data_IF_707431967167
#
_entry.id   IF_707431967167
#
_cell.length_a   1.000
_cell.length_b   1.000
_cell.length_c   1.000
_cell.angle_alpha   90.00
_cell.angle_beta   90.00
_cell.angle_gamma   90.00
#
_symmetry.space_group_name_H-M   'P 1'
#
loop_
_entity.id
_entity.type
_entity.pdbx_description
1 polymer ?
#
# COMPACT_ATOMS: atom_id res chain seq x y z
N UNK A 1 0.74 -17.18 3.04
CA UNK A 1 1.45 -16.01 3.40
C UNK A 1 0.31 -14.99 2.87
N UNK A 2 -0.04 -14.90 1.60
CA UNK A 2 -1.42 -13.70 1.20
C UNK A 2 -2.69 -14.49 1.24
N UNK A 3 -3.54 -14.06 1.12
CA UNK A 3 -5.06 -14.24 1.25
C UNK A 3 -5.45 -14.01 0.19
N UNK A 4 -6.57 -15.34 -0.35
CA UNK A 4 -7.29 -15.29 -1.75
C UNK A 4 -8.13 -14.39 -1.82
N UNK A 5 -8.23 -13.45 -3.21
CA UNK A 5 -9.65 -13.00 -2.86
C UNK A 5 -10.04 -13.06 -4.45
N UNK A 6 -11.67 -12.47 -4.07
CA UNK A 6 -12.44 -13.11 -5.76
C UNK A 6 -13.28 -11.89 -5.99
N UNK A 7 -13.48 -11.51 -7.40
CA UNK A 7 -14.26 -10.59 -7.80
C UNK A 7 -15.90 -10.93 -8.10
N UNK A 8 -16.62 -10.39 -8.28
CA UNK A 8 -18.09 -10.56 -8.93
C UNK A 8 -19.15 -11.14 -8.00
N UNK A 9 -20.57 -10.86 -8.22
CA UNK A 9 -21.49 -11.18 -7.08
C UNK A 9 -22.63 -12.58 -7.80
N UNK A 10 -22.06 -13.24 -9.10
CA UNK A 10 -22.57 -14.20 -9.93
C UNK A 10 -21.42 -15.02 -10.40
N UNK A 11 -20.90 -15.95 -9.51
CA UNK A 11 -19.70 -17.29 -10.07
C UNK A 11 -18.48 -16.19 -9.35
N UNK A 12 -18.32 -16.23 -8.17
CA UNK A 12 -16.68 -15.84 -8.07
C UNK A 12 -15.42 -16.12 -8.43
N UNK A 13 -15.01 -15.21 -9.05
CA UNK A 13 -13.73 -15.33 -10.30
C UNK A 13 -11.96 -15.58 -9.13
N UNK A 14 -11.75 -16.12 -8.97
CA UNK A 14 -10.33 -15.78 -8.47
C UNK A 14 -9.52 -14.93 -8.84
N UNK A 15 -9.19 -13.79 -8.31
CA UNK A 15 -8.08 -12.92 -8.31
C UNK A 15 -6.37 -12.89 -8.59
N UNK A 16 -5.68 -13.25 -9.84
CA UNK A 16 -4.44 -13.10 -9.67
C UNK A 16 -3.60 -12.15 -8.71
N UNK A 17 -2.89 -12.78 -8.34
CA UNK A 17 -1.54 -12.16 -7.50
C UNK A 17 -1.20 -10.73 -7.76
N UNK A 18 -0.94 -10.89 -9.23
CA UNK A 18 -0.58 -9.52 -10.27
C UNK A 18 -2.11 -8.58 -10.28
N UNK A 19 -3.09 -8.99 -10.20
CA UNK A 19 -4.05 -7.72 -10.12
C UNK A 19 -4.30 -7.91 -8.44
N UNK A 20 -4.26 -8.24 -7.95
CA UNK A 20 -4.36 -8.10 -6.55
C UNK A 20 -3.54 -7.29 -5.74
N UNK A 21 -2.58 -7.20 -6.48
CA UNK A 21 -1.33 -5.89 -6.07
C UNK A 21 -0.92 -5.41 -6.60
N UNK A 22 -1.82 -4.76 -7.54
CA UNK A 22 -1.86 -3.35 -8.24
C UNK A 22 -2.98 -2.26 -7.85
N UNK A 23 -2.89 -1.01 -8.08
CA UNK A 23 -3.78 -0.07 -7.07
C UNK A 23 -5.27 -0.20 -7.46
N UNK A 24 -6.06 0.38 -6.53
CA UNK A 24 -7.38 0.16 -6.82
C UNK A 24 -8.20 0.81 -5.74
N UNK A 25 -9.01 2.25 -6.62
CA UNK A 25 -10.12 2.63 -5.59
C UNK A 25 -10.79 2.15 -5.19
N UNK A 26 -10.92 0.86 -4.92
CA UNK A 26 -11.97 0.08 -3.99
C UNK A 26 -11.65 -0.25 -2.96
N UNK A 27 -12.32 -0.45 -1.67
CA UNK A 27 -11.83 -1.01 -0.57
C UNK A 27 -11.47 -2.29 -0.43
N UNK A 28 -10.77 -2.95 0.28
CA UNK A 28 -10.33 -4.53 0.16
C UNK A 28 -11.70 -4.87 1.09
N UNK A 29 -12.05 -5.80 1.33
CA UNK A 29 -12.98 -6.77 2.12
C UNK A 29 -12.39 -7.37 3.22
N UNK A 30 -11.18 -7.91 2.78
CA UNK A 30 -10.24 -8.94 3.98
C UNK A 30 -9.02 -8.47 3.64
N UNK A 31 -8.09 -8.78 4.85
CA UNK A 31 -6.81 -8.60 4.43
C UNK A 31 -5.86 -9.10 3.55
N UNK A 32 -4.74 -8.43 2.65
CA UNK A 32 -3.46 -9.38 2.17
C UNK A 32 -3.11 -10.34 2.49
N UNK A 33 -2.86 -10.19 3.93
CA UNK A 33 -1.86 -10.83 4.56
C UNK A 33 -2.73 -12.13 5.10
N UNK A 34 -3.25 -13.60 5.13
CA UNK A 34 -3.25 -14.00 6.23
C UNK A 34 -3.39 -14.34 7.68
N UNK A 35 -4.46 -13.88 8.62
CA UNK A 35 -4.42 -13.55 9.98
C UNK A 35 -5.85 -14.40 10.44
N UNK A 36 -5.42 -14.53 11.91
CA UNK A 36 -6.25 -15.35 12.53
C UNK A 36 -7.56 -14.35 13.33
N UNK A 37 -7.02 -13.62 13.91
CA UNK A 37 -7.75 -12.62 14.94
C UNK A 37 -9.02 -11.56 14.04
N UNK A 38 -10.15 -11.70 14.79
CA UNK A 38 -11.20 -11.11 14.21
C UNK A 38 -11.23 -9.40 13.86
N UNK A 39 -10.21 -8.51 14.77
CA UNK A 39 -9.95 -7.58 15.39
C UNK A 39 -8.87 -7.30 14.07
N UNK A 40 -7.53 -7.47 14.16
CA UNK A 40 -6.95 -7.27 13.14
C UNK A 40 -7.38 -7.56 12.04
N UNK A 41 -7.89 -8.07 11.35
CA UNK A 41 -8.76 -8.47 9.95
C UNK A 41 -9.72 -7.28 9.79
N UNK A 42 -10.43 -6.54 10.86
CA UNK A 42 -11.36 -5.37 10.81
C UNK A 42 -9.97 -4.01 10.48
N UNK A 43 -8.90 -3.87 11.41
CA UNK A 43 -8.10 -3.22 11.55
C UNK A 43 -7.59 -3.00 10.06
N UNK A 44 -7.24 -3.72 9.56
CA UNK A 44 -6.55 -4.08 8.08
C UNK A 44 -7.23 -3.68 7.01
N UNK A 45 -8.70 -3.53 7.48
CA UNK A 45 -9.67 -3.24 6.28
C UNK A 45 -10.16 -1.85 6.24
N UNK A 46 -9.71 -1.47 7.64
CA UNK A 46 -10.06 0.12 7.87
C UNK A 46 -9.21 1.19 7.50
N UNK A 47 -7.22 0.66 7.68
CA UNK A 47 -6.25 0.78 6.91
C UNK A 47 -6.29 1.76 6.00
N UNK A 48 -6.80 0.34 5.27
CA UNK A 48 -6.85 0.14 3.43
C UNK A 48 -8.20 1.54 3.26
N UNK A 49 -8.95 1.68 4.17
CA UNK A 49 -9.91 2.86 3.73
C UNK A 49 -8.72 4.32 4.31
N UNK A 50 -8.20 4.47 4.65
CA UNK A 50 -7.37 5.40 5.31
C UNK A 50 -6.42 5.61 4.23
N UNK A 51 -5.96 4.24 4.31
CA UNK A 51 -4.53 4.54 2.93
C UNK A 51 -5.25 5.33 1.55
N UNK A 52 -6.65 4.65 1.26
CA UNK A 52 -7.41 5.26 0.23
C UNK A 52 -7.40 6.76 0.45
N UNK A 53 -7.82 7.01 1.50
CA UNK A 53 -8.56 8.57 2.02
C UNK A 53 -6.75 9.50 1.81
N UNK A 54 -6.13 9.22 2.63
CA UNK A 54 -4.11 9.89 2.40
C UNK A 54 -3.57 9.92 0.73
N UNK A 55 -3.92 9.28 0.29
CA UNK A 55 -3.60 9.41 -0.77
C UNK A 55 -4.99 10.20 -2.02
N UNK A 56 -5.75 10.13 -1.48
CA UNK A 56 -6.90 11.13 -2.41
C UNK A 56 -7.48 9.90 -3.19
N UNK A 57 -7.29 8.91 -3.25
CA UNK A 57 -7.89 7.96 -3.66
C UNK A 57 -9.91 7.98 -3.38
N UNK A 58 -10.19 8.40 -2.17
CA UNK A 58 -10.91 8.00 -2.07
C UNK A 58 -11.50 8.91 -0.63
N UNK A 59 -12.23 10.13 -1.00
CA UNK A 59 -12.57 11.21 -0.21
C UNK A 59 -13.30 10.37 1.53
N UNK A 60 -12.81 11.04 2.61
CA UNK A 60 -12.76 11.11 3.93
C UNK A 60 -13.06 12.35 4.44
N UNK A 61 -14.62 12.51 5.07
CA UNK A 61 -15.29 13.94 5.25
C UNK A 61 -14.87 14.54 6.30
N UNK A 62 -14.35 13.38 7.32
CA UNK A 62 -14.14 13.88 8.84
C UNK A 62 -13.23 14.21 9.56
N UNK A 63 -11.88 13.49 8.62
CA UNK A 63 -10.78 13.25 8.95
C UNK A 63 -9.47 14.49 8.07
N UNK A 64 -8.76 15.03 8.22
CA UNK A 64 -7.52 15.74 7.79
C UNK A 64 -6.81 14.60 7.43
N UNK A 65 -6.16 14.64 6.15
CA UNK A 65 -4.71 14.33 5.90
C UNK A 65 -3.81 13.84 6.88
N UNK A 66 -3.10 14.80 7.71
CA UNK A 66 -2.81 14.47 9.19
C UNK A 66 -3.54 13.26 9.76
N UNK A 67 -4.67 13.66 10.14
CA UNK A 67 -5.30 12.88 11.11
C UNK A 67 -5.98 11.41 10.34
N UNK A 68 -5.74 11.09 9.17
CA UNK A 68 -5.24 10.18 8.87
C UNK A 68 -3.86 9.49 9.07
N UNK A 69 -2.93 9.63 8.97
CA UNK A 69 -1.71 9.46 8.90
C UNK A 69 -1.50 9.07 9.96
N UNK A 70 -1.84 9.89 10.95
CA UNK A 70 -1.56 9.70 12.89
C UNK A 70 -2.40 8.54 12.77
N UNK A 71 -3.43 8.05 12.54
CA UNK A 71 -4.31 7.13 12.72
C UNK A 71 -3.63 5.74 11.88
N UNK A 72 -3.19 5.95 10.95
CA UNK A 72 -2.18 4.89 10.21
C UNK A 72 -1.36 4.22 11.32
N UNK A 73 -0.23 5.43 11.59
CA UNK A 73 0.69 5.26 12.57
C UNK A 73 0.72 5.04 14.07
N UNK A 74 -0.42 5.75 14.79
CA UNK A 74 -0.65 4.91 15.80
C UNK A 74 -1.33 3.64 16.06
N UNK A 75 -1.57 3.15 15.01
CA UNK A 75 -2.03 1.13 14.33
C UNK A 75 -1.12 0.81 14.67
N UNK A 76 -0.14 0.99 13.58
CA UNK A 76 1.27 0.33 13.36
C UNK A 76 2.37 0.54 14.18
N UNK A 77 2.36 1.69 15.39
CA UNK A 77 2.80 1.83 16.57
C UNK A 77 2.49 0.58 17.40
N UNK A 78 1.09 0.62 17.93
CA UNK A 78 0.70 -0.22 19.10
C UNK A 78 0.40 -1.87 18.48
N UNK A 79 0.14 -2.08 17.41
CA UNK A 79 0.09 -3.32 16.88
C UNK A 79 1.13 -4.28 16.31
N UNK A 80 2.31 -4.49 16.37
CA UNK A 80 3.23 -5.02 15.62
C UNK A 80 2.72 -6.43 14.73
N UNK A 81 1.32 -6.94 15.10
CA UNK A 81 1.05 -7.82 13.88
C UNK A 81 -0.01 -7.18 12.65
N UNK A 82 0.11 -5.82 12.64
CA UNK A 82 -0.39 -4.63 11.20
C UNK A 82 0.63 -4.32 10.68
N UNK A 83 1.67 -4.37 11.05
CA UNK A 83 2.56 -3.28 10.15
C UNK A 83 3.33 -4.24 8.92
N UNK A 84 3.23 -5.42 8.91
CA UNK A 84 3.34 -6.00 7.36
C UNK A 84 2.19 -5.80 6.27
N UNK A 85 0.82 -5.59 7.02
CA UNK A 85 -0.50 -5.57 6.03
C UNK A 85 -0.32 -4.43 5.83
N UNK A 86 0.05 -3.07 6.88
CA UNK A 86 0.04 -1.73 6.09
C UNK A 86 1.26 -2.00 4.93
N UNK A 87 2.13 -1.99 5.05
CA UNK A 87 3.31 -1.69 4.07
C UNK A 87 2.86 -2.66 2.66
N UNK A 88 2.17 -4.00 2.85
CA UNK A 88 1.79 -4.27 1.60
C UNK A 88 0.38 -3.70 0.77
N UNK A 89 -0.27 -3.24 2.25
CA UNK A 89 -1.17 -2.49 1.41
C UNK A 89 -0.54 -1.05 0.50
N UNK A 90 0.67 -0.55 1.62
CA UNK A 90 0.79 1.00 0.42
C UNK A 90 1.76 0.26 -0.93
N UNK A 91 2.24 -0.88 -0.58
CA UNK A 91 3.20 -1.59 -1.92
C UNK A 91 1.99 -2.01 -3.15
N UNK A 92 0.72 -2.22 -2.47
CA UNK A 92 0.11 -2.40 -3.54
C UNK A 92 -0.84 -1.41 -4.08
N UNK A 93 -0.93 -0.13 -3.35
CA UNK A 93 -1.31 1.62 -4.04
C UNK A 93 -0.45 1.98 -4.61
N UNK A 94 0.80 2.16 -4.46
CA UNK A 94 2.42 2.44 -5.48
C UNK A 94 2.35 1.50 -6.68
N UNK A 95 1.92 0.31 -6.75
CA UNK A 95 2.11 -0.56 -8.36
C UNK A 95 0.65 -0.46 -9.00
N UNK A 96 1.47 -0.02 -10.12
CA UNK A 96 0.14 0.38 -11.43
C UNK A 96 -0.89 1.44 -10.99
N UNK A 97 0.28 1.83 -10.64
CA UNK A 97 -0.86 3.43 -9.95
C UNK A 97 -0.37 4.63 -11.11
N UNK A 98 -1.44 4.95 -12.28
CA UNK A 98 -1.06 6.08 -12.80
C UNK A 98 -1.33 7.30 -12.42
N UNK A 99 -1.98 7.61 -11.52
CA UNK A 99 -2.15 9.10 -10.31
C UNK A 99 -0.70 9.57 -10.11
N UNK A 100 0.00 10.44 -10.69
CA UNK A 100 1.28 11.34 -10.19
C UNK A 100 1.14 11.61 -8.74
N UNK A 101 -0.10 12.19 -8.11
CA UNK A 101 -0.19 12.54 -7.03
C UNK A 101 -0.34 12.05 -5.68
N UNK A 102 -1.13 10.55 -6.17
CA UNK A 102 -2.13 9.46 -5.69
C UNK A 102 -0.42 8.98 -4.82
N UNK A 103 0.17 8.51 -6.33
CA UNK A 103 1.50 7.51 -6.28
C UNK A 103 2.34 8.37 -5.18
N UNK A 104 2.84 9.77 -5.27
CA UNK A 104 3.86 10.22 -4.59
C UNK A 104 3.38 10.42 -3.22
N UNK A 105 2.06 10.42 -2.43
CA UNK A 105 1.44 10.91 -1.29
C UNK A 105 1.51 9.04 -0.84
N UNK A 106 1.62 8.06 -1.47
CA UNK A 106 1.70 6.87 -1.69
C UNK A 106 3.02 6.08 -0.75
N UNK A 107 3.94 7.33 -1.50
CA UNK A 107 5.83 6.89 -0.72
C UNK A 107 5.84 7.90 -0.03
N UNK A 108 5.28 8.62 -0.24
CA UNK A 108 5.30 9.45 1.51
C UNK A 108 4.86 8.86 2.36
N UNK A 109 3.75 8.12 2.53
CA UNK A 109 3.09 7.12 3.81
C UNK A 109 3.75 6.17 4.00
N UNK A 110 4.28 5.65 3.43
CA UNK A 110 5.43 4.42 3.13
C UNK A 110 7.04 4.84 4.15
N UNK A 111 7.36 6.21 3.60
CA UNK A 111 8.36 6.95 4.25
C UNK A 111 8.37 7.50 5.74
N UNK A 112 6.64 8.01 6.42
CA UNK A 112 6.46 8.20 7.84
C UNK A 112 6.46 6.69 8.08
N UNK A 113 5.62 5.89 7.73
CA UNK A 113 5.56 4.74 8.08
C UNK A 113 7.08 4.21 8.78
N UNK A 114 8.03 3.94 7.54
CA UNK A 114 9.14 3.30 7.91
C UNK A 114 10.00 4.40 9.27
N UNK A 115 9.77 5.29 9.15
CA UNK A 115 10.45 6.36 10.32
C UNK A 115 9.99 5.93 11.84
N UNK A 116 8.67 5.58 11.94
CA UNK A 116 8.38 5.42 12.92
C UNK A 116 8.21 3.64 13.58
N UNK A 117 7.99 2.92 12.52
CA UNK A 117 8.15 1.42 13.07
C UNK A 117 9.28 0.82 11.41
N UNK A 118 10.01 -0.58 12.17
CA UNK A 118 10.39 -1.32 11.31
C UNK A 118 8.96 -2.47 10.29
N UNK A 119 9.35 -2.84 9.38
CA UNK A 119 8.54 -4.14 8.91
C UNK A 119 8.99 -5.47 9.65
N UNK A 120 8.32 -6.45 9.90
CA UNK A 120 8.87 -8.20 10.11
C UNK A 120 10.38 -8.38 9.89
N UNK A 121 10.91 -8.85 10.51
CA UNK A 121 12.40 -9.54 10.04
C UNK A 121 12.10 -10.07 8.69
N UNK A 122 11.04 -10.57 8.48
CA UNK A 122 10.54 -11.99 7.18
C UNK A 122 10.29 -11.31 6.64
N UNK A 123 9.69 -10.12 6.42
CA UNK A 123 8.92 -8.96 5.19
C UNK A 123 9.99 -8.27 4.83
N UNK A 124 11.46 -7.97 6.08
CA UNK A 124 12.05 -6.92 5.52
C UNK A 124 12.59 -7.06 4.06
N UNK A 125 13.23 -8.05 3.28
CA UNK A 125 13.61 -7.99 2.03
C UNK A 125 12.67 -8.13 1.33
N UNK A 126 11.60 -8.44 1.50
CA UNK A 126 10.43 -8.34 0.66
C UNK A 126 10.53 -6.80 -0.15
N UNK A 127 10.18 -5.79 1.04
CA UNK A 127 10.04 -4.53 1.30
C UNK A 127 11.07 -3.74 0.57
N UNK A 128 12.54 -4.23 0.97
CA UNK A 128 13.68 -3.32 0.51
C UNK A 128 13.66 -3.75 -0.88
N UNK A 129 13.46 -5.04 -1.19
CA UNK A 129 13.76 -5.25 -2.86
C UNK A 129 12.14 -4.27 -3.42
N UNK A 130 11.17 -4.47 -2.90
CA UNK A 130 9.95 -3.74 -3.55
C UNK A 130 10.66 -2.02 -3.90
N UNK A 131 11.25 -1.42 -2.62
CA UNK A 131 11.87 -0.08 -2.81
C UNK A 131 12.85 0.09 -3.63
N UNK A 132 14.06 -0.70 -3.46
CA UNK A 132 14.79 -0.93 -4.45
C UNK A 132 14.40 -0.59 -6.46
N UNK A 133 13.69 -1.66 -6.34
CA UNK A 133 13.01 -1.41 -7.60
C UNK A 133 12.11 -0.24 -8.37
N UNK A 134 11.53 0.20 -7.48
CA UNK A 134 11.30 1.57 -7.81
C UNK A 134 12.01 2.67 -7.83
N UNK A 135 12.84 2.87 -7.09
CA UNK A 135 14.26 3.40 -7.05
C UNK A 135 14.81 3.78 -8.59
N UNK A 136 15.25 2.42 -8.59
CA UNK A 136 15.90 2.04 -10.45
C UNK A 136 15.34 2.25 -11.46
N UNK A 137 13.59 2.32 -11.41
CA UNK A 137 13.07 2.50 -12.32
C UNK A 137 12.80 3.99 -13.19
N UNK A 138 13.13 4.83 -11.59
CA UNK A 138 13.41 6.74 -11.80
C UNK A 138 14.33 6.46 -12.41
N UNK A 139 15.71 6.26 -12.41
CA UNK A 139 17.10 6.10 -12.86
C UNK A 139 17.07 5.71 -14.16
N UNK A 140 16.20 4.77 -15.10
CA UNK A 140 16.15 4.49 -16.32
C UNK A 140 15.64 5.72 -17.22
N UNK A 141 14.23 5.97 -16.66
CA UNK A 141 13.83 7.37 -16.87
C UNK A 141 14.63 8.38 -16.98
N UNK A 142 15.14 8.99 -16.07
CA UNK A 142 16.37 9.83 -16.13
C UNK A 142 17.29 9.88 -17.28
N UNK A 143 18.37 8.13 -17.10
CA UNK A 143 18.63 7.96 -18.26
C UNK A 143 18.35 8.32 -19.79
N UNK A 144 17.19 7.82 -19.90
CA UNK A 144 16.31 8.34 -21.45
C UNK A 144 16.32 9.35 -21.45
N UNK A 145 15.48 10.13 -20.66
CA UNK A 145 15.25 11.96 -20.61
C UNK A 145 16.53 12.62 -21.11
N UNK A 146 18.28 12.14 -20.57
CA UNK A 146 19.64 12.54 -20.46
C UNK A 146 19.82 12.45 -22.20
N UNK A 147 19.63 10.81 -22.49
CA UNK A 147 19.70 10.24 -23.38
C UNK A 147 19.11 11.18 -25.04
N UNK A 148 17.71 11.67 -24.72
CA UNK A 148 16.98 12.25 -25.72
C UNK A 148 17.11 13.65 -25.19
N UNK A 149 17.40 14.19 -24.84
CA UNK A 149 17.54 15.90 -24.58
C UNK A 149 19.13 15.81 -25.17
N UNK A 150 20.07 15.06 -25.53
CA UNK A 150 21.57 15.15 -26.05
C UNK A 150 21.37 15.14 -27.72
N UNK A 151 20.65 14.74 -28.34
CA UNK A 151 19.68 14.88 -29.71
C UNK A 151 19.23 15.74 -30.14
#
# INVERSE_FOLDING_TARGET
YLNQHTKGLFRRKRVSLASMMSWSKVPIKKPLILMSDRQLKKDAVDVFKLILGYMGDRPIRVKTTRDIALDICTRGWETPLIRDEIYLQICKQTTDNGNSESLRRGWELMSICLTLFPPSTKFHSYLEGYITRHLNCEDDNLEVEFATSLW
#
